data_IF_627968794112
#
_entry.id   IF_627968794112
#
_cell.length_a   1.000
_cell.length_b   1.000
_cell.length_c   1.000
_cell.angle_alpha   90.00
_cell.angle_beta   90.00
_cell.angle_gamma   90.00
#
_symmetry.space_group_name_H-M   'P 1'
#
loop_
_entity.id
_entity.type
_entity.pdbx_description
1 polymer ?
#
# COMPACT_ATOMS: atom_id res chain seq x y z
N UNK A 1 16.33 25.44 -9.09
CA UNK A 1 15.65 25.16 -8.01
C UNK A 1 15.51 23.59 -8.91
N UNK A 2 15.92 22.57 -8.28
CA UNK A 2 15.67 21.33 -8.68
C UNK A 2 15.05 20.44 -7.59
N UNK A 3 14.48 19.71 -8.65
CA UNK A 3 13.92 18.29 -7.90
C UNK A 3 14.44 18.05 -6.45
N UNK A 4 15.75 17.32 -6.76
CA UNK A 4 16.97 16.81 -5.55
C UNK A 4 17.28 17.76 -4.50
N UNK A 5 16.72 18.69 -4.54
CA UNK A 5 16.77 19.82 -3.83
C UNK A 5 16.02 19.59 -2.62
N UNK A 6 14.55 18.98 -3.23
CA UNK A 6 13.72 19.08 -2.19
C UNK A 6 13.12 17.55 -1.55
N UNK A 7 13.58 16.68 -2.80
CA UNK A 7 13.09 15.09 -2.60
C UNK A 7 13.20 14.44 -1.21
N UNK A 8 12.52 13.60 -1.07
CA UNK A 8 13.00 12.67 0.12
C UNK A 8 14.27 11.70 -0.49
N UNK A 9 15.33 12.01 0.10
CA UNK A 9 16.00 10.39 -0.44
C UNK A 9 15.67 8.97 -0.12
N UNK A 10 15.91 7.90 -0.71
CA UNK A 10 15.82 7.04 -0.40
C UNK A 10 14.67 6.56 0.32
N UNK A 11 13.52 6.51 -0.76
CA UNK A 11 12.55 6.23 -0.29
C UNK A 11 11.90 4.57 -0.03
N UNK A 12 11.43 4.48 0.92
CA UNK A 12 10.93 3.18 1.59
C UNK A 12 10.24 2.69 0.33
N UNK A 13 10.56 1.85 -0.61
CA UNK A 13 9.79 0.74 -1.39
C UNK A 13 9.75 0.06 -1.36
N UNK A 14 8.28 -0.69 -1.77
CA UNK A 14 7.62 -2.29 -1.98
C UNK A 14 7.90 -2.99 -2.94
N UNK A 15 7.91 -4.53 -2.99
CA UNK A 15 7.96 -5.02 -4.16
C UNK A 15 6.12 -5.72 -4.62
N UNK A 16 6.03 -5.79 -6.09
CA UNK A 16 4.92 -5.97 -6.29
C UNK A 16 4.17 -6.95 -5.92
N UNK A 17 5.19 -7.92 -5.43
CA UNK A 17 4.32 -8.94 -4.26
C UNK A 17 3.90 -9.16 -3.03
N UNK A 18 4.37 -7.63 -2.56
CA UNK A 18 3.28 -7.03 -1.53
C UNK A 18 2.10 -7.23 -1.34
N UNK A 19 1.66 -7.62 0.01
CA UNK A 19 0.41 -7.81 0.31
C UNK A 19 -0.36 -6.86 0.64
N UNK A 20 -1.75 -6.54 0.42
CA UNK A 20 -2.25 -5.15 0.56
C UNK A 20 -2.45 -4.71 2.12
N UNK A 21 -2.12 -6.12 2.87
CA UNK A 21 -2.20 -5.92 4.62
C UNK A 21 -0.75 -5.74 4.98
N UNK A 22 0.15 -6.45 4.83
CA UNK A 22 1.43 -5.90 4.97
C UNK A 22 1.66 -4.01 4.66
N UNK A 23 0.95 -3.86 3.21
CA UNK A 23 1.52 -2.27 2.82
C UNK A 23 0.54 -1.31 3.55
N UNK A 24 -0.63 -1.64 4.32
CA UNK A 24 -1.01 -1.08 5.12
C UNK A 24 -0.80 -0.96 6.46
N UNK A 25 0.06 -2.02 7.23
CA UNK A 25 0.71 -2.29 8.13
C UNK A 25 1.54 -0.67 8.28
N UNK A 26 2.79 -0.83 6.69
CA UNK A 26 3.96 -0.59 6.52
C UNK A 26 3.38 1.61 6.42
N UNK A 27 2.20 1.48 6.30
CA UNK A 27 1.46 3.06 5.63
C UNK A 27 1.20 3.34 7.14
N UNK A 28 0.63 2.29 8.08
CA UNK A 28 0.74 2.70 9.75
C UNK A 28 2.34 2.77 10.30
N UNK A 29 2.93 2.25 10.17
CA UNK A 29 3.95 2.26 11.63
C UNK A 29 4.73 3.39 10.66
N UNK A 30 5.06 3.46 9.24
CA UNK A 30 5.79 4.65 9.01
C UNK A 30 5.35 5.78 8.78
N UNK A 31 3.56 6.35 9.51
CA UNK A 31 2.66 7.09 8.86
C UNK A 31 3.17 7.83 7.77
N UNK A 32 3.43 7.08 6.58
CA UNK A 32 3.45 7.61 5.16
C UNK A 32 2.19 7.02 4.04
N UNK A 33 1.51 7.72 3.15
CA UNK A 33 0.25 7.62 2.43
C UNK A 33 0.53 6.62 1.42
N UNK A 34 1.90 6.46 0.98
CA UNK A 34 2.47 6.68 -0.64
C UNK A 34 3.42 5.42 -0.78
N UNK A 35 3.74 4.46 -1.25
CA UNK A 35 4.78 3.45 -1.68
C UNK A 35 4.73 3.06 -3.04
N UNK A 36 5.78 3.81 -3.46
CA UNK A 36 7.14 3.14 -5.04
C UNK A 36 6.74 1.78 -4.77
N UNK A 37 6.60 0.81 -5.78
CA UNK A 37 6.52 -0.41 -6.08
C UNK A 37 7.69 -0.13 -7.16
N UNK A 38 8.78 -1.35 -6.81
CA UNK A 38 9.69 -1.30 -7.76
C UNK A 38 10.07 -3.09 -7.66
N UNK A 39 10.54 -3.36 -9.38
CA UNK A 39 11.20 -4.70 -9.06
C UNK A 39 12.43 -4.60 -9.72
N UNK A 40 13.11 -5.22 -9.48
CA UNK A 40 14.41 -5.45 -10.34
C UNK A 40 15.25 -4.38 -10.15
N UNK A 41 15.13 -3.19 -9.43
CA UNK A 41 15.63 -1.80 -9.22
C UNK A 41 15.18 -0.55 -10.14
N UNK A 42 13.83 -1.37 -10.84
CA UNK A 42 12.74 -0.33 -11.68
C UNK A 42 11.74 -0.29 -10.98
N UNK A 43 11.10 1.07 -10.91
CA UNK A 43 9.68 1.48 -10.53
C UNK A 43 8.42 0.87 -11.53
N UNK A 44 7.75 0.14 -11.38
CA UNK A 44 6.66 -0.56 -11.82
C UNK A 44 5.57 0.06 -11.42
N UNK A 45 5.12 0.66 -10.44
CA UNK A 45 4.27 1.30 -9.87
C UNK A 45 3.99 2.05 -8.58
N UNK A 46 3.02 2.62 -8.66
CA UNK A 46 2.63 3.51 -7.10
C UNK A 46 1.50 2.89 -6.45
N UNK A 47 1.47 2.79 -5.22
CA UNK A 47 0.02 2.34 -4.53
C UNK A 47 -0.14 3.60 -3.52
N UNK A 48 -1.03 3.82 -3.19
CA UNK A 48 -1.65 5.02 -2.21
C UNK A 48 -2.46 4.40 -1.22
N UNK A 49 -2.71 5.04 -0.05
CA UNK A 49 -3.70 4.51 0.84
C UNK A 49 -4.98 4.77 0.46
N UNK A 50 -5.19 5.61 -0.70
CA UNK A 50 -6.60 5.67 -1.19
C UNK A 50 -7.06 4.92 -2.21
N UNK A 51 -6.17 3.82 -2.86
CA UNK A 51 -6.04 2.61 -3.28
C UNK A 51 -5.98 1.84 -2.88
N UNK A 52 -5.37 1.72 -1.57
CA UNK A 52 -5.66 0.23 -0.22
C UNK A 52 -7.09 0.39 0.02
N UNK A 53 -7.59 1.70 0.62
CA UNK A 53 -8.70 1.93 1.18
C UNK A 53 -10.34 1.67 -0.27
N UNK A 54 -9.78 1.80 -1.22
CA UNK A 54 -10.96 0.82 -2.56
C UNK A 54 -10.84 -0.41 -2.76
N UNK A 55 -9.26 -1.02 -2.42
CA UNK A 55 -9.59 -2.28 -2.72
C UNK A 55 -10.59 -3.19 -1.75
N UNK A 56 -10.56 -2.19 -0.48
CA UNK A 56 -11.55 -3.25 0.85
C UNK A 56 -12.71 -2.83 0.52
N UNK A 57 -13.70 -3.94 1.43
CA UNK A 57 -15.10 -3.87 1.18
C UNK A 57 -15.25 -2.68 1.55
N UNK A 58 -16.86 -2.09 0.93
CA UNK A 58 -17.47 -1.36 1.67
C UNK A 58 -17.71 -1.25 3.18
N UNK A 59 -17.33 -0.37 4.10
CA UNK A 59 -17.29 -0.24 5.34
C UNK A 59 -19.10 0.14 5.63
N UNK A 60 -20.18 -0.02 4.73
CA UNK A 60 -21.72 -0.34 4.75
C UNK A 60 -21.68 -1.68 4.56
N UNK A 61 -21.19 -2.44 4.86
CA UNK A 61 -21.38 -4.06 5.21
C UNK A 61 -20.84 -4.36 6.58
N UNK A 62 -21.89 -5.38 7.04
CA UNK A 62 -21.80 -5.55 8.92
C UNK A 62 -20.73 -7.04 9.17
N UNK A 63 -19.78 -7.24 8.21
CA UNK A 63 -19.00 -8.17 8.27
C UNK A 63 -17.83 -7.56 9.27
N UNK A 64 -17.25 -8.48 10.18
CA UNK A 64 -15.96 -8.32 11.00
C UNK A 64 -14.50 -8.19 10.37
N UNK A 65 -13.85 -7.61 10.18
CA UNK A 65 -12.33 -7.39 9.66
C UNK A 65 -11.94 -9.30 9.62
N UNK A 66 -12.04 -10.19 10.23
CA UNK A 66 -11.21 -11.34 9.94
C UNK A 66 -12.49 -12.00 9.23
N UNK A 67 -13.98 -11.56 8.89
CA UNK A 67 -14.59 -12.46 7.76
C UNK A 67 -14.44 -11.88 6.60
N UNK A 68 -14.00 -10.56 6.23
CA UNK A 68 -13.43 -10.09 5.52
C UNK A 68 -12.52 -10.65 4.82
N UNK A 69 -11.57 -10.57 5.67
CA UNK A 69 -10.24 -11.27 5.32
C UNK A 69 -9.98 -12.68 5.00
N UNK A 70 -10.91 -13.64 5.41
CA UNK A 70 -11.29 -14.94 5.41
C UNK A 70 -11.88 -15.06 3.79
N UNK A 71 -12.89 -14.11 3.30
CA UNK A 71 -13.20 -13.99 2.42
C UNK A 71 -12.66 -13.76 1.23
N UNK A 72 -11.79 -12.82 0.92
CA UNK A 72 -11.10 -12.33 0.00
C UNK A 72 -9.54 -13.16 0.03
N UNK A 73 -9.35 -13.80 1.01
CA UNK A 73 -8.20 -14.93 0.95
C UNK A 73 -8.86 -16.54 0.11
N UNK A 74 -9.69 -16.30 0.19
CA UNK A 74 -9.99 -17.87 -0.97
C UNK A 74 -10.56 -17.48 -2.50
N UNK A 75 -10.54 -16.20 -2.65
CA UNK A 75 -10.72 -15.88 -4.29
C UNK A 75 -9.08 -15.32 -5.04
#
# INVERSE_FOLDING_TARGET
MFVRDFMTKDPIAIPPQASITYTADLMKKHQLKRFPVVDKNKLVGLVTESDIMKSLPSPATSLSKHEINYLTSKI
#
